data_IF_719604055936
#
_entry.id   IF_719604055936
#
_cell.length_a   1.000
_cell.length_b   1.000
_cell.length_c   1.000
_cell.angle_alpha   90.00
_cell.angle_beta   90.00
_cell.angle_gamma   90.00
#
_symmetry.space_group_name_H-M   'P 1'
#
loop_
_entity.id
_entity.type
_entity.pdbx_description
1 polymer ?
#
# COMPACT_ATOMS: atom_id res chain seq x y z
N UNK A 1 44.24 -67.68 12.59
CA UNK A 1 44.06 -66.19 12.65
C UNK A 1 42.67 -66.00 11.82
N UNK A 2 41.94 -64.89 13.24
CA UNK A 2 40.58 -64.62 13.41
C UNK A 2 40.02 -63.94 11.96
N UNK A 3 39.83 -63.87 11.36
CA UNK A 3 39.18 -63.60 9.75
C UNK A 3 38.52 -62.30 10.61
N UNK A 4 38.94 -60.41 10.72
CA UNK A 4 37.96 -59.37 10.95
C UNK A 4 36.66 -59.66 10.56
N UNK A 5 35.59 -59.50 10.75
CA UNK A 5 34.16 -59.30 10.43
C UNK A 5 34.51 -57.76 9.31
N UNK A 6 33.96 -58.23 8.29
CA UNK A 6 33.01 -57.48 7.55
C UNK A 6 32.01 -57.25 7.65
N UNK A 7 31.34 -55.94 8.50
CA UNK A 7 30.66 -55.18 8.53
C UNK A 7 30.03 -54.09 7.91
N UNK A 8 29.10 -54.21 7.07
CA UNK A 8 28.60 -53.33 6.50
C UNK A 8 27.96 -52.06 7.34
N UNK A 9 27.98 -50.80 7.05
CA UNK A 9 27.42 -49.63 7.85
C UNK A 9 25.67 -49.69 7.76
N UNK A 10 25.48 -49.79 8.45
CA UNK A 10 24.20 -49.48 8.71
C UNK A 10 23.19 -48.73 7.69
N UNK A 11 22.32 -49.70 7.11
CA UNK A 11 21.30 -48.88 6.21
C UNK A 11 20.08 -48.32 6.62
N UNK A 12 19.72 -46.75 6.02
CA UNK A 12 18.34 -45.90 6.25
C UNK A 12 17.76 -46.12 5.17
N UNK A 13 16.67 -46.95 5.17
CA UNK A 13 15.45 -46.60 4.22
C UNK A 13 14.88 -45.02 3.61
N UNK A 14 14.86 -44.89 2.69
CA UNK A 14 14.05 -43.51 2.97
C UNK A 14 14.93 -42.16 3.29
N UNK A 15 16.22 -42.17 3.21
CA UNK A 15 17.18 -41.00 4.10
C UNK A 15 17.14 -40.43 2.38
N UNK A 16 17.38 -38.60 2.84
CA UNK A 16 17.80 -38.06 1.69
C UNK A 16 19.14 -38.28 1.61
N UNK A 17 19.27 -37.83 0.24
CA UNK A 17 20.96 -37.77 -0.50
C UNK A 17 20.74 -37.24 -1.89
N UNK A 18 21.79 -36.38 -1.95
CA UNK A 18 22.65 -35.48 -1.87
C UNK A 18 22.11 -34.66 -0.80
N UNK A 19 22.74 -34.57 0.60
CA UNK A 19 22.95 -33.58 1.27
C UNK A 19 24.01 -32.20 0.89
N UNK A 20 23.92 -31.24 1.52
CA UNK A 20 24.93 -29.82 1.23
C UNK A 20 25.23 -29.44 2.87
N UNK A 21 26.26 -29.55 3.14
CA UNK A 21 26.63 -29.79 4.99
C UNK A 21 28.21 -29.56 5.19
N UNK A 22 28.72 -28.66 5.78
CA UNK A 22 29.85 -28.70 5.85
C UNK A 22 30.43 -29.37 6.38
N UNK A 23 29.86 -30.44 7.44
CA UNK A 23 30.31 -31.45 8.43
C UNK A 23 30.10 -32.67 7.03
N UNK A 24 30.08 -32.56 5.69
CA UNK A 24 29.81 -33.88 4.59
C UNK A 24 29.75 -35.26 5.24
N UNK A 25 27.75 -35.03 5.67
CA UNK A 25 27.13 -36.33 5.85
C UNK A 25 27.17 -37.12 4.39
N UNK A 26 26.80 -38.50 4.82
CA UNK A 26 26.27 -39.46 3.74
C UNK A 26 24.76 -39.19 2.88
N UNK A 27 24.20 -38.71 3.96
CA UNK A 27 22.72 -38.30 3.58
C UNK A 27 22.49 -37.96 4.73
N UNK A 28 20.78 -37.47 5.07
CA UNK A 28 19.99 -36.76 5.88
C UNK A 28 18.66 -37.24 6.22
N UNK A 29 18.27 -37.75 7.57
CA UNK A 29 17.16 -38.38 8.06
C UNK A 29 16.36 -37.38 7.91
N UNK A 30 15.00 -37.31 7.01
CA UNK A 30 13.87 -36.53 7.28
C UNK A 30 12.98 -36.97 8.88
N UNK A 31 12.41 -36.30 9.38
CA UNK A 31 11.35 -36.67 10.40
C UNK A 31 10.40 -37.49 9.98
N UNK A 32 9.71 -37.54 9.40
CA UNK A 32 8.60 -38.37 8.34
C UNK A 32 9.03 -39.56 8.09
N UNK A 33 10.54 -40.03 8.88
CA UNK A 33 10.88 -41.48 8.60
C UNK A 33 10.67 -42.40 9.51
N UNK A 34 10.27 -41.12 11.08
CA UNK A 34 10.07 -41.82 12.30
C UNK A 34 8.70 -42.03 12.43
N UNK A 35 8.77 -43.32 13.03
CA UNK A 35 7.39 -44.06 13.11
C UNK A 35 7.28 -43.84 15.01
N UNK A 36 5.94 -45.04 15.25
CA UNK A 36 6.25 -45.04 16.42
C UNK A 36 7.03 -46.05 17.52
N UNK A 37 7.29 -47.21 16.37
CA UNK A 37 8.62 -47.81 16.63
C UNK A 37 10.05 -47.33 16.26
N UNK A 38 10.28 -46.26 16.12
CA UNK A 38 11.13 -45.71 16.00
C UNK A 38 11.88 -45.17 13.77
N UNK A 39 12.86 -44.96 14.33
CA UNK A 39 13.44 -45.17 13.21
C UNK A 39 14.04 -46.32 12.40
N UNK A 40 13.65 -46.82 11.53
CA UNK A 40 13.90 -47.73 11.06
C UNK A 40 15.03 -48.10 10.47
N UNK A 41 16.41 -48.95 11.00
CA UNK A 41 17.81 -48.89 10.14
C UNK A 41 17.69 -50.91 9.48
N UNK A 42 18.23 -50.86 8.66
CA UNK A 42 18.63 -52.29 7.87
C UNK A 42 20.06 -52.84 8.33
N UNK A 43 20.40 -53.74 8.90
CA UNK A 43 21.41 -54.38 9.09
C UNK A 43 21.71 -55.52 8.16
N UNK A 44 22.55 -55.50 7.22
CA UNK A 44 23.13 -56.43 6.12
C UNK A 44 23.84 -57.69 7.08
N UNK A 45 23.73 -58.87 6.59
CA UNK A 45 24.91 -59.88 7.39
C UNK A 45 25.98 -59.99 7.26
N UNK A 46 27.24 -60.13 8.42
CA UNK A 46 28.34 -60.04 8.17
C UNK A 46 29.02 -61.23 7.60
N UNK A 47 30.35 -61.24 7.36
CA UNK A 47 31.29 -62.29 6.84
C UNK A 47 31.10 -63.35 8.12
N UNK A 48 30.12 -64.73 8.06
CA UNK A 48 30.37 -65.93 8.49
C UNK A 48 28.97 -65.32 9.98
N UNK A 49 28.00 -64.83 9.47
CA UNK A 49 27.27 -63.99 10.48
C UNK A 49 26.74 -65.71 10.97
N UNK A 50 26.65 -66.02 12.44
CA UNK A 50 26.22 -67.32 12.82
C UNK A 50 24.93 -67.25 14.14
N UNK A 51 24.57 -68.48 14.83
CA UNK A 51 23.56 -68.10 15.50
C UNK A 51 24.31 -67.96 17.02
N UNK A 52 23.82 -66.91 17.98
CA UNK A 52 24.38 -66.59 19.02
C UNK A 52 24.97 -65.29 18.86
N UNK A 53 25.55 -65.09 17.78
CA UNK A 53 26.24 -63.84 17.89
C UNK A 53 25.29 -62.72 18.00
N UNK A 54 25.72 -61.37 18.91
CA UNK A 54 24.72 -60.28 19.59
C UNK A 54 25.45 -59.10 18.75
N UNK A 55 24.45 -58.49 18.11
CA UNK A 55 24.62 -57.19 17.23
C UNK A 55 24.05 -56.09 18.38
N UNK A 56 24.53 -54.87 18.63
CA UNK A 56 23.78 -53.75 18.88
C UNK A 56 24.24 -52.25 18.46
N UNK A 57 23.50 -52.08 18.27
CA UNK A 57 23.27 -50.36 17.07
C UNK A 57 24.27 -49.48 18.61
N UNK A 58 25.00 -48.81 18.17
CA UNK A 58 25.42 -47.38 18.77
C UNK A 58 25.76 -46.10 17.38
N UNK A 59 25.15 -45.17 18.49
CA UNK A 59 24.73 -43.67 17.92
C UNK A 59 25.73 -43.11 18.93
N UNK A 60 26.86 -42.34 17.72
CA UNK A 60 27.51 -41.18 18.72
C UNK A 60 28.45 -41.91 19.42
N UNK A 61 29.33 -43.42 18.81
CA UNK A 61 29.77 -43.78 19.47
C UNK A 61 29.34 -44.69 21.16
N UNK A 62 28.37 -44.00 21.68
CA UNK A 62 27.40 -44.58 23.00
C UNK A 62 26.46 -45.88 22.64
N UNK A 63 26.27 -46.46 23.46
CA UNK A 63 25.15 -48.09 22.94
C UNK A 63 23.82 -47.32 23.18
N UNK A 64 23.06 -47.69 22.04
CA UNK A 64 21.65 -47.36 22.21
C UNK A 64 20.74 -47.87 23.20
N UNK A 65 20.99 -49.53 23.73
CA UNK A 65 20.25 -50.44 24.28
C UNK A 65 19.27 -51.28 23.01
N UNK A 66 19.32 -50.95 21.85
CA UNK A 66 18.94 -51.44 20.82
C UNK A 66 19.73 -52.29 20.09
N UNK A 67 19.15 -53.86 19.72
CA UNK A 67 19.79 -54.69 19.17
C UNK A 67 19.01 -56.39 19.22
N UNK A 68 19.84 -57.32 18.49
CA UNK A 68 19.51 -58.77 18.47
C UNK A 68 20.60 -59.52 18.63
N UNK A 69 20.25 -60.53 19.28
CA UNK A 69 21.02 -61.92 19.29
C UNK A 69 20.33 -62.96 17.94
N UNK A 70 21.30 -63.21 17.60
CA UNK A 70 20.72 -64.03 16.19
C UNK A 70 20.75 -65.34 16.25
N UNK A 71 19.41 -65.66 15.99
CA UNK A 71 18.88 -67.27 16.74
C UNK A 71 18.69 -68.17 15.12
N UNK A 72 19.14 -69.45 15.63
CA UNK A 72 18.81 -70.04 14.86
C UNK A 72 17.78 -70.09 13.82
N UNK A 73 18.17 -70.27 12.38
CA UNK A 73 17.84 -70.13 10.81
C UNK A 73 17.92 -68.63 10.36
N UNK A 74 18.24 -67.66 11.06
CA UNK A 74 18.43 -66.08 10.79
C UNK A 74 20.06 -66.22 10.12
N UNK A 75 20.99 -66.72 10.44
CA UNK A 75 22.26 -66.78 9.66
C UNK A 75 22.21 -65.97 8.24
N UNK A 76 22.87 -65.55 7.96
CA UNK A 76 23.12 -64.52 6.65
C UNK A 76 21.95 -64.19 6.28
N UNK A 77 21.00 -63.62 7.14
CA UNK A 77 19.38 -62.71 6.48
C UNK A 77 20.04 -61.37 7.35
N UNK A 78 19.30 -60.51 6.64
CA UNK A 78 18.94 -58.99 6.66
C UNK A 78 18.21 -58.89 7.92
N UNK A 79 18.05 -58.74 8.67
CA UNK A 79 17.29 -58.04 9.86
C UNK A 79 16.89 -56.19 10.05
N UNK A 80 16.09 -56.18 10.91
CA UNK A 80 15.60 -54.65 10.87
C UNK A 80 15.69 -54.68 12.49
N UNK A 81 16.27 -53.24 12.56
CA UNK A 81 16.36 -52.67 14.37
C UNK A 81 15.59 -51.17 14.12
N UNK A 82 14.79 -50.94 15.10
CA UNK A 82 14.16 -49.44 15.35
C UNK A 82 15.08 -48.51 16.39
N UNK A 83 15.45 -47.72 15.76
CA UNK A 83 16.12 -46.90 16.72
C UNK A 83 15.49 -45.54 17.30
N UNK A 84 15.42 -45.50 18.59
CA UNK A 84 14.52 -44.70 19.37
C UNK A 84 14.76 -43.07 19.04
N UNK A 85 14.23 -42.13 19.56
CA UNK A 85 14.27 -40.62 19.57
C UNK A 85 16.04 -40.60 20.24
N UNK A 86 17.25 -40.77 19.59
CA UNK A 86 18.17 -40.95 20.24
C UNK A 86 19.46 -39.59 19.28
N UNK A 87 18.78 -39.09 18.16
CA UNK A 87 19.45 -38.50 17.56
C UNK A 87 19.44 -37.02 17.69
N UNK A 88 20.67 -36.49 17.89
CA UNK A 88 20.88 -35.14 18.05
C UNK A 88 20.43 -34.04 16.46
N UNK A 89 20.59 -33.09 17.37
CA UNK A 89 20.52 -31.73 16.13
C UNK A 89 21.75 -31.81 15.44
N UNK A 90 22.12 -31.81 14.02
CA UNK A 90 22.98 -31.66 12.93
C UNK A 90 23.72 -33.00 12.41
N UNK A 91 25.42 -33.04 12.63
CA UNK A 91 25.82 -34.63 12.26
C UNK A 91 25.87 -35.59 13.64
N UNK A 92 25.03 -37.00 12.96
CA UNK A 92 25.34 -38.12 13.46
C UNK A 92 25.92 -39.37 13.07
N UNK A 93 26.49 -40.04 13.84
CA UNK A 93 27.30 -41.46 13.42
C UNK A 93 26.74 -42.65 14.06
N UNK A 94 26.10 -43.40 12.58
CA UNK A 94 25.38 -44.66 13.83
C UNK A 94 26.39 -46.07 12.98
N UNK A 95 26.30 -46.74 14.42
CA UNK A 95 27.30 -48.02 14.24
C UNK A 95 26.66 -49.32 14.45
N UNK A 96 27.09 -50.21 14.07
CA UNK A 96 26.61 -51.55 13.79
C UNK A 96 27.59 -52.97 15.25
N UNK A 97 27.89 -52.83 16.09
CA UNK A 97 28.51 -53.58 16.81
C UNK A 97 28.46 -54.66 16.90
N UNK A 98 29.24 -55.87 17.10
CA UNK A 98 29.12 -57.41 17.00
C UNK A 98 29.85 -57.82 17.99
N UNK A 99 29.56 -58.93 18.49
CA UNK A 99 30.33 -59.35 19.74
C UNK A 99 29.44 -61.31 19.45
N UNK A 100 30.54 -61.82 18.88
CA UNK A 100 30.19 -63.30 18.21
C UNK A 100 30.43 -64.02 19.36
N UNK A 101 29.55 -65.27 19.44
CA UNK A 101 29.55 -65.82 20.46
C UNK A 101 30.78 -66.47 20.93
N UNK A 102 30.84 -66.39 22.43
CA UNK A 102 32.56 -66.75 23.12
C UNK A 102 33.01 -65.58 22.78
N UNK A 103 33.00 -64.40 22.53
CA UNK A 103 33.65 -63.24 22.46
C UNK A 103 33.61 -62.68 23.54
N UNK A 104 34.24 -61.84 23.86
CA UNK A 104 34.20 -60.51 24.84
C UNK A 104 34.17 -59.16 24.28
N UNK A 105 35.07 -59.26 23.17
CA UNK A 105 35.22 -58.34 22.78
C UNK A 105 34.35 -57.70 20.90
N UNK A 106 33.75 -56.45 21.05
CA UNK A 106 32.88 -55.93 19.92
C UNK A 106 33.96 -55.84 18.87
N UNK A 107 33.11 -56.00 17.77
CA UNK A 107 33.84 -55.48 16.22
C UNK A 107 32.75 -54.68 15.78
N UNK A 108 33.22 -53.08 15.44
CA UNK A 108 32.31 -52.66 15.17
C UNK A 108 32.16 -51.44 13.39
N UNK A 109 31.24 -51.68 12.76
CA UNK A 109 31.04 -51.16 11.52
C UNK A 109 31.50 -49.73 11.72
N UNK A 110 32.33 -49.43 10.25
CA UNK A 110 32.35 -48.00 10.06
C UNK A 110 30.91 -46.87 10.03
N UNK A 111 31.33 -45.69 10.70
CA UNK A 111 29.85 -44.88 10.81
C UNK A 111 29.08 -44.97 9.64
N UNK A 112 28.02 -44.92 9.64
CA UNK A 112 27.21 -44.35 9.09
C UNK A 112 26.91 -42.62 9.57
N UNK A 113 27.52 -42.09 8.66
CA UNK A 113 27.34 -40.34 9.08
C UNK A 113 26.46 -39.45 8.28
N UNK A 114 25.38 -39.33 9.09
CA UNK A 114 24.11 -38.24 8.59
C UNK A 114 23.59 -36.98 9.20
N UNK A 115 22.74 -36.48 8.54
CA UNK A 115 21.75 -35.23 9.15
C UNK A 115 20.86 -35.75 9.78
N UNK A 116 20.53 -34.79 10.82
CA UNK A 116 19.32 -34.48 10.97
C UNK A 116 18.79 -33.40 11.60
N UNK A 117 18.17 -32.45 11.47
CA UNK A 117 17.60 -31.57 11.59
C UNK A 117 16.31 -31.49 12.91
N UNK A 118 17.06 -31.09 14.06
CA UNK A 118 15.73 -31.05 15.10
C UNK A 118 15.95 -29.47 15.92
N UNK A 119 15.15 -28.79 16.13
CA UNK A 119 13.45 -29.15 15.44
C UNK A 119 13.68 -28.37 14.13
N UNK A 120 12.68 -28.64 13.46
CA UNK A 120 12.08 -28.27 12.20
C UNK A 120 12.57 -26.78 11.99
N UNK A 121 12.54 -26.85 10.73
CA UNK A 121 12.45 -24.89 10.58
C UNK A 121 11.21 -24.22 10.89
N UNK A 122 11.33 -22.72 12.10
CA UNK A 122 10.15 -22.36 12.31
C UNK A 122 8.77 -23.02 13.51
N UNK A 123 10.23 -24.13 14.01
CA UNK A 123 9.55 -24.88 15.30
C UNK A 123 8.49 -25.91 15.35
N UNK A 124 8.33 -26.51 16.44
CA UNK A 124 7.72 -27.80 16.71
C UNK A 124 5.80 -26.78 17.50
N UNK A 125 5.11 -26.83 16.35
CA UNK A 125 4.19 -25.85 16.49
C UNK A 125 2.57 -26.76 15.92
N UNK A 126 2.04 -26.83 17.38
CA UNK A 126 0.83 -27.69 16.90
C UNK A 126 -0.32 -26.47 16.36
N UNK A 127 -1.29 -27.17 15.99
CA UNK A 127 -2.49 -26.93 15.90
C UNK A 127 -2.70 -26.04 14.30
N UNK A 128 -4.06 -26.06 13.78
CA UNK A 128 -4.33 -25.38 12.63
C UNK A 128 -4.17 -23.85 12.54
N UNK A 129 -3.53 -22.83 11.92
CA UNK A 129 -3.25 -22.10 11.75
C UNK A 129 -1.98 -21.39 10.89
N UNK A 130 -1.73 -20.34 11.31
CA UNK A 130 -0.46 -19.46 11.46
C UNK A 130 0.48 -19.95 12.25
N UNK A 131 1.97 -20.03 11.95
CA UNK A 131 3.09 -20.05 12.21
C UNK A 131 3.69 -18.90 13.10
N UNK A 132 3.66 -19.03 14.86
CA UNK A 132 3.71 -17.59 15.38
C UNK A 132 5.79 -17.75 15.24
N UNK A 133 6.03 -18.89 15.01
CA UNK A 133 7.69 -18.40 14.68
C UNK A 133 8.17 -18.29 13.12
N UNK A 134 7.22 -17.82 12.62
CA UNK A 134 7.87 -17.33 11.01
C UNK A 134 7.49 -15.46 11.20
N UNK A 135 8.60 -15.00 10.99
CA UNK A 135 8.27 -13.30 11.41
C UNK A 135 8.90 -12.31 10.07
N UNK A 136 8.23 -11.89 9.43
CA UNK A 136 8.00 -11.02 8.39
C UNK A 136 7.94 -9.36 8.68
N UNK A 137 9.11 -8.86 7.94
CA UNK A 137 9.12 -7.33 7.80
C UNK A 137 8.90 -6.70 6.65
N UNK A 138 8.83 -5.37 6.52
CA UNK A 138 8.17 -4.57 4.85
C UNK A 138 8.80 -3.39 5.42
N UNK A 139 9.06 -2.77 4.82
CA UNK A 139 9.89 -1.60 4.60
C UNK A 139 8.52 -0.46 4.69
N UNK A 140 9.30 0.47 5.49
CA UNK A 140 7.73 1.54 6.17
C UNK A 140 6.98 2.00 5.45
N UNK A 141 7.69 2.64 4.45
CA UNK A 141 7.40 3.35 2.99
C UNK A 141 5.84 2.55 2.19
N UNK A 142 6.33 1.12 2.04
CA UNK A 142 5.44 0.13 1.09
C UNK A 142 4.16 0.24 2.21
N UNK A 143 4.46 -0.45 3.69
CA UNK A 143 3.06 -0.08 4.73
C UNK A 143 2.50 1.23 4.64
N UNK A 144 3.22 2.34 4.14
CA UNK A 144 2.78 3.50 4.56
C UNK A 144 1.51 3.75 2.88
N UNK A 145 2.22 4.05 2.05
CA UNK A 145 2.23 4.04 0.86
C UNK A 145 1.89 2.89 -0.41
N UNK A 146 1.94 1.75 0.41
CA UNK A 146 1.88 0.99 -1.02
C UNK A 146 2.68 0.81 -1.52
N UNK A 147 2.66 0.52 -2.84
CA UNK A 147 3.52 -0.16 -4.02
C UNK A 147 3.30 0.37 -5.41
N UNK A 148 3.80 1.38 -6.13
CA UNK A 148 3.88 2.27 -7.04
C UNK A 148 4.43 1.16 -8.08
N UNK A 149 4.56 1.64 -9.55
CA UNK A 149 5.42 1.34 -10.59
C UNK A 149 7.19 1.88 -10.26
N UNK A 150 7.13 3.07 -9.46
CA UNK A 150 8.51 3.32 -9.79
C UNK A 150 8.89 2.53 -8.14
N UNK A 151 8.45 2.36 -7.08
CA UNK A 151 8.96 1.95 -6.13
C UNK A 151 8.84 0.55 -6.69
N UNK A 152 8.21 -0.42 -7.50
CA UNK A 152 8.29 -1.81 -7.78
C UNK A 152 9.35 -1.69 -8.35
N UNK A 153 9.75 -0.79 -9.62
CA UNK A 153 10.79 -1.22 -9.83
C UNK A 153 12.27 -0.57 -9.60
N UNK A 154 12.58 0.17 -8.17
CA UNK A 154 13.33 0.52 -7.32
C UNK A 154 13.59 -1.20 -6.33
N UNK A 155 12.58 -1.82 -6.15
CA UNK A 155 12.47 -3.05 -5.29
C UNK A 155 12.40 -3.08 -3.93
N UNK A 156 11.28 -3.63 -3.14
CA UNK A 156 10.73 -3.91 -1.98
C UNK A 156 11.95 -5.03 -1.28
N UNK A 157 12.47 -4.95 -0.23
CA UNK A 157 13.08 -5.54 0.33
C UNK A 157 12.18 -6.30 1.49
N UNK A 158 11.87 -7.83 1.44
CA UNK A 158 11.34 -8.47 2.51
C UNK A 158 12.29 -9.18 3.31
N UNK A 159 12.26 -8.71 4.77
CA UNK A 159 13.17 -9.15 5.25
C UNK A 159 12.16 -10.39 6.31
N UNK A 160 13.04 -11.38 6.42
CA UNK A 160 12.10 -12.55 6.83
C UNK A 160 13.23 -13.39 7.60
N UNK A 161 12.68 -13.70 9.00
CA UNK A 161 13.43 -14.29 10.27
C UNK A 161 12.49 -15.65 10.67
N UNK A 162 13.09 -16.88 11.37
CA UNK A 162 12.91 -17.77 11.59
C UNK A 162 13.44 -18.56 12.71
N UNK A 163 12.41 -19.70 13.80
CA UNK A 163 13.23 -20.34 14.84
C UNK A 163 14.00 -21.29 13.68
N UNK A 164 15.30 -22.03 14.17
CA UNK A 164 15.97 -22.70 13.37
C UNK A 164 16.20 -22.77 11.89
N UNK A 165 16.55 -21.09 11.54
CA UNK A 165 16.90 -21.29 10.20
C UNK A 165 18.49 -21.79 10.08
N UNK A 166 18.49 -22.45 8.81
CA UNK A 166 19.72 -23.06 8.57
C UNK A 166 19.74 -22.91 6.60
N UNK A 167 21.49 -23.01 6.92
CA UNK A 167 21.70 -23.25 5.35
C UNK A 167 20.92 -24.08 4.55
N UNK A 168 20.92 -23.92 2.99
CA UNK A 168 19.67 -25.23 2.19
C UNK A 168 18.59 -24.88 2.53
N UNK A 169 17.65 -24.39 3.47
CA UNK A 169 16.45 -24.24 4.02
C UNK A 169 15.64 -23.50 2.78
N UNK A 170 14.58 -24.30 2.39
CA UNK A 170 13.82 -23.38 0.96
C UNK A 170 12.80 -22.82 1.85
N UNK A 171 13.01 -21.15 1.17
CA UNK A 171 11.65 -20.59 1.54
C UNK A 171 11.10 -20.36 0.50
N UNK A 172 9.65 -20.57 0.74
CA UNK A 172 8.15 -20.70 -0.44
C UNK A 172 7.72 -18.94 -0.17
N UNK A 173 8.28 -17.57 -0.56
CA UNK A 173 7.31 -16.13 -0.33
C UNK A 173 6.01 -16.34 -1.20
N UNK A 174 4.70 -16.44 -0.87
CA UNK A 174 3.64 -16.29 -1.67
C UNK A 174 3.29 -14.67 -1.68
N UNK A 175 3.80 -14.24 -3.25
CA UNK A 175 3.34 -12.93 -3.47
C UNK A 175 1.76 -12.58 -4.23
N UNK A 176 0.86 -12.37 -3.68
CA UNK A 176 -0.92 -12.86 -3.76
C UNK A 176 -0.87 -14.02 -4.79
N UNK A 177 -0.41 -15.49 -4.44
CA UNK A 177 -0.96 -16.56 -4.97
C UNK A 177 -0.03 -17.20 -5.92
N UNK A 178 1.61 -16.11 -6.32
CA UNK A 178 2.30 -16.61 -6.97
C UNK A 178 3.96 -17.06 -5.67
N UNK A 179 4.33 -17.95 -6.46
CA UNK A 179 5.65 -18.31 -5.22
C UNK A 179 6.94 -17.71 -5.94
N UNK A 180 7.75 -17.22 -4.60
CA UNK A 180 9.11 -16.66 -5.11
C UNK A 180 9.89 -17.47 -4.22
N UNK A 181 10.52 -18.18 -4.68
CA UNK A 181 11.50 -19.33 -3.68
C UNK A 181 12.97 -18.77 -3.97
N UNK A 182 13.61 -19.22 -2.54
CA UNK A 182 14.71 -18.82 -2.36
C UNK A 182 15.09 -19.85 -1.23
N UNK A 183 16.83 -20.45 -1.27
CA UNK A 183 17.62 -21.29 -1.02
C UNK A 183 18.62 -20.52 -0.02
N UNK A 184 17.99 -20.55 1.54
CA UNK A 184 19.14 -19.88 2.45
C UNK A 184 20.71 -20.30 2.28
N UNK A 185 21.11 -19.00 2.02
CA UNK A 185 22.67 -18.88 2.20
C UNK A 185 23.12 -19.30 3.94
N UNK A 186 24.97 -19.71 3.71
CA UNK A 186 25.49 -20.04 4.77
C UNK A 186 25.49 -18.78 5.97
N UNK A 187 25.69 -17.55 4.54
CA UNK A 187 26.04 -16.34 5.20
C UNK A 187 24.46 -15.75 5.81
N UNK A 188 23.14 -16.05 5.05
CA UNK A 188 21.86 -15.47 5.90
C UNK A 188 21.56 -16.17 6.88
N UNK A 189 22.14 -17.56 7.05
CA UNK A 189 21.97 -18.68 8.06
C UNK A 189 22.60 -17.87 9.62
N UNK A 190 24.07 -17.72 9.16
CA UNK A 190 25.08 -17.00 9.96
C UNK A 190 24.47 -15.40 10.46
N UNK A 191 23.69 -14.60 9.38
CA UNK A 191 22.98 -13.83 9.99
C UNK A 191 21.82 -13.75 11.01
N UNK A 192 21.07 -14.67 10.84
CA UNK A 192 19.67 -14.98 11.75
C UNK A 192 18.53 -14.69 10.89
N UNK A 193 18.99 -14.09 9.41
CA UNK A 193 17.49 -13.36 8.69
C UNK A 193 17.83 -13.36 7.10
N UNK A 194 17.26 -13.39 6.11
CA UNK A 194 17.07 -13.54 5.01
C UNK A 194 16.47 -12.26 4.29
N UNK A 195 16.90 -11.68 3.24
CA UNK A 195 16.41 -10.71 2.70
C UNK A 195 15.85 -11.48 1.25
N UNK A 196 14.22 -10.85 0.75
CA UNK A 196 13.89 -11.16 -0.57
C UNK A 196 13.63 -9.98 -1.16
N UNK A 197 14.47 -9.38 -1.87
CA UNK A 197 13.88 -8.06 -2.89
C UNK A 197 13.07 -8.46 -4.08
N UNK A 198 11.75 -8.04 -3.82
CA UNK A 198 10.70 -8.14 -4.81
C UNK A 198 10.63 -7.18 -6.01
N UNK A 199 10.50 -7.24 -7.02
CA UNK A 199 10.60 -6.38 -8.71
C UNK A 199 9.36 -5.89 -8.93
N UNK A 200 9.06 -5.31 -9.94
CA UNK A 200 7.92 -5.12 -10.83
C UNK A 200 7.05 -6.76 -11.42
N UNK A 201 7.86 -7.24 -11.66
CA UNK A 201 7.45 -8.42 -12.40
C UNK A 201 7.10 -9.29 -11.16
N UNK A 202 7.55 -9.37 -9.73
CA UNK A 202 6.38 -9.74 -8.58
C UNK A 202 4.97 -9.00 -8.44
N UNK A 203 5.34 -7.57 -8.02
CA UNK A 203 3.46 -6.84 -8.00
C UNK A 203 2.88 -6.87 -9.39
N UNK A 204 2.13 -8.34 -9.80
CA UNK A 204 2.07 -8.54 -11.31
C UNK A 204 0.58 -7.89 -11.56
N UNK A 205 -0.46 -7.39 -10.61
CA UNK A 205 -1.82 -6.85 -10.14
C UNK A 205 -1.84 -5.40 -9.36
N UNK A 206 -2.78 -4.85 -9.92
CA UNK A 206 -3.34 -3.91 -8.58
C UNK A 206 -3.98 -4.55 -7.64
N UNK A 207 -3.56 -4.64 -6.50
CA UNK A 207 -4.19 -4.86 -5.33
C UNK A 207 -4.51 -4.40 -4.34
N UNK A 208 -5.80 -4.06 -3.77
CA UNK A 208 -5.07 -2.65 -2.46
C UNK A 208 -4.97 -3.83 -0.89
N UNK A 209 -5.42 -5.33 -1.27
CA UNK A 209 -4.87 -5.95 -0.26
C UNK A 209 -4.21 -7.34 -0.56
N UNK A 210 -2.73 -6.99 -1.43
CA UNK A 210 -2.03 -7.91 -2.30
C UNK A 210 -1.51 -8.43 -0.74
N UNK A 211 -1.53 -10.12 -0.96
CA UNK A 211 -1.24 -10.64 0.50
C UNK A 211 0.09 -11.23 0.39
N UNK A 212 0.83 -11.08 1.13
CA UNK A 212 2.61 -11.60 1.60
C UNK A 212 2.16 -13.11 2.52
N UNK A 213 2.66 -14.26 2.24
CA UNK A 213 3.09 -14.84 3.21
C UNK A 213 4.24 -15.84 3.01
N UNK A 214 4.70 -16.30 3.80
CA UNK A 214 5.85 -17.60 3.22
C UNK A 214 5.56 -19.19 4.22
N UNK A 215 6.30 -19.64 3.94
CA UNK A 215 6.86 -21.17 4.30
C UNK A 215 8.32 -21.77 4.06
N UNK A 216 8.92 -22.25 4.87
CA UNK A 216 10.05 -23.30 4.84
C UNK A 216 9.97 -24.56 5.00
N UNK A 217 11.15 -25.25 4.12
CA UNK A 217 11.30 -26.46 3.77
C UNK A 217 12.86 -26.74 4.40
N UNK A 218 13.20 -27.46 4.92
CA UNK A 218 14.47 -27.94 5.13
C UNK A 218 15.16 -28.74 4.06
N UNK A 219 16.60 -28.56 3.66
CA UNK A 219 17.07 -29.54 2.81
C UNK A 219 16.62 -31.08 2.95
N UNK A 220 16.08 -31.64 4.18
CA UNK A 220 15.44 -33.06 4.26
C UNK A 220 14.12 -33.51 3.64
N UNK A 221 13.64 -31.86 3.81
CA UNK A 221 11.94 -32.11 3.71
C UNK A 221 11.02 -31.57 4.58
N UNK A 222 11.80 -31.44 5.94
CA UNK A 222 10.63 -31.21 6.97
C UNK A 222 10.42 -29.47 6.97
N UNK A 223 8.94 -29.39 6.65
CA UNK A 223 8.29 -28.42 6.45
C UNK A 223 8.05 -27.00 7.96
N UNK A 224 7.92 -25.75 7.42
CA UNK A 224 7.96 -24.90 9.02
C UNK A 224 6.93 -25.22 9.63
N UNK A 225 6.38 -26.28 10.48
CA UNK A 225 5.54 -26.60 11.33
C UNK A 225 4.98 -28.11 11.00
N UNK A 226 4.71 -28.86 11.35
CA UNK A 226 3.76 -30.34 11.60
C UNK A 226 2.78 -29.64 11.07
N UNK A 227 1.52 -28.68 11.82
CA UNK A 227 0.05 -28.46 11.10
C UNK A 227 0.36 -27.14 10.76
N UNK A 228 0.85 -26.15 11.76
CA UNK A 228 1.09 -24.60 11.16
C UNK A 228 2.08 -24.33 10.52
N UNK A 229 2.22 -24.54 8.95
CA UNK A 229 3.14 -24.46 7.96
C UNK A 229 3.53 -23.11 7.59
N UNK A 230 2.42 -21.94 7.11
CA UNK A 230 2.32 -20.73 6.64
C UNK A 230 2.79 -19.68 7.76
N UNK A 231 3.65 -18.66 7.61
CA UNK A 231 3.46 -17.32 7.89
C UNK A 231 1.79 -16.66 8.69
N UNK A 232 1.57 -15.56 9.02
CA UNK A 232 0.73 -14.86 9.12
C UNK A 232 0.38 -13.92 8.47
N UNK A 233 -0.55 -13.69 7.29
CA UNK A 233 -1.03 -13.25 6.09
C UNK A 233 0.01 -11.44 6.24
N UNK A 234 0.73 -10.75 5.83
CA UNK A 234 1.07 -9.51 5.40
C UNK A 234 0.05 -9.03 4.67
N UNK A 235 -1.32 -7.84 4.46
CA UNK A 235 -1.56 -6.75 3.02
C UNK A 235 -0.80 -5.56 3.46
N UNK A 236 -0.67 -5.34 1.61
CA UNK A 236 -0.15 -4.32 1.34
C UNK A 236 -0.99 -3.85 -0.27
N UNK A 237 -1.02 -2.32 -0.37
CA UNK A 237 -1.77 -1.88 -1.36
C UNK A 237 -0.46 -2.15 -2.43
N UNK A 238 -1.09 -2.49 -3.35
CA UNK A 238 -0.17 -2.65 -4.53
C UNK A 238 -1.20 -1.58 -5.86
N UNK A 239 -0.59 -0.84 -6.84
CA UNK A 239 -1.22 0.14 -7.46
C UNK A 239 -0.19 0.20 -8.42
N UNK A 240 0.96 -0.86 -8.90
CA UNK A 240 1.95 -0.60 -10.02
C UNK A 240 1.57 -0.25 -11.67
N UNK A 241 -0.44 -0.73 -11.92
CA UNK A 241 -0.44 -0.02 -12.96
C UNK A 241 -1.84 0.98 -13.22
N UNK A 242 -1.77 2.14 -11.77
CA UNK A 242 -2.22 3.51 -11.25
C UNK A 242 -1.49 4.15 -11.98
N UNK A 243 -1.45 5.30 -12.67
CA UNK A 243 -1.04 6.02 -13.55
C UNK A 243 -0.58 7.40 -11.97
N UNK A 244 0.95 7.47 -12.17
CA UNK A 244 1.69 8.08 -10.77
C UNK A 244 1.02 9.63 -11.10
N UNK A 245 0.36 10.14 -10.34
CA UNK A 245 -0.46 11.50 -10.19
C UNK A 245 0.15 12.48 -9.83
N UNK A 246 0.89 13.74 -10.71
CA UNK A 246 1.19 15.08 -9.66
C UNK A 246 -0.22 15.96 -9.93
N UNK A 247 -0.48 16.01 -9.47
CA UNK A 247 -1.82 17.49 -9.05
C UNK A 247 -0.90 18.42 -8.88
N UNK A 248 -0.95 19.63 -9.79
CA UNK A 248 -0.16 20.90 -8.97
C UNK A 248 -1.11 21.57 -9.09
N UNK A 249 -0.99 22.59 -8.37
CA UNK A 249 -2.04 23.62 -8.10
C UNK A 249 -2.46 24.32 -9.69
N UNK A 250 -3.99 24.62 -9.53
CA UNK A 250 -4.66 24.96 -11.23
C UNK A 250 -3.85 26.72 -11.38
N UNK A 251 -4.15 27.08 -12.52
CA UNK A 251 -3.39 28.45 -13.20
C UNK A 251 -4.91 29.28 -13.22
N UNK A 252 -5.07 30.48 -12.95
CA UNK A 252 -6.17 30.99 -12.78
C UNK A 252 -5.66 32.21 -14.12
N UNK A 253 -6.15 32.52 -15.50
CA UNK A 253 -5.58 32.85 -16.24
C UNK A 253 -5.25 34.61 -16.55
N UNK A 254 -6.41 34.83 -15.78
CA UNK A 254 -6.83 36.64 -14.95
C UNK A 254 -5.83 37.25 -13.79
N UNK A 255 -5.37 36.17 -12.92
CA UNK A 255 -4.61 36.45 -12.07
C UNK A 255 -3.08 36.66 -12.34
N UNK A 256 -2.94 37.65 -13.39
CA UNK A 256 -1.47 38.22 -13.90
C UNK A 256 -0.93 38.77 -13.42
N UNK A 257 -0.58 38.95 -11.92
CA UNK A 257 0.42 39.76 -11.08
C UNK A 257 0.77 38.85 -10.47
N UNK A 258 1.93 39.14 -9.29
CA UNK A 258 2.60 38.06 -8.56
C UNK A 258 2.68 36.65 -8.68
N UNK A 259 3.24 36.61 -9.92
CA UNK A 259 3.46 35.19 -10.49
C UNK A 259 2.37 34.15 -10.56
N UNK A 260 0.91 34.80 -11.04
CA UNK A 260 -0.32 33.68 -10.75
C UNK A 260 -1.26 33.83 -9.69
N UNK A 261 -0.84 34.99 -8.37
CA UNK A 261 -1.89 34.60 -7.11
C UNK A 261 -2.29 35.92 -6.88
N UNK A 262 -2.24 36.76 -7.84
CA UNK A 262 -2.75 38.69 -7.56
C UNK A 262 -3.75 38.40 -8.77
N UNK A 263 -4.94 38.82 -8.87
CA UNK A 263 -5.53 39.09 -9.77
C UNK A 263 -6.28 40.28 -9.69
N UNK A 264 -6.00 41.44 -11.18
CA UNK A 264 -6.18 43.07 -10.87
C UNK A 264 -7.64 42.87 -11.32
N UNK A 265 -8.81 43.57 -10.38
CA UNK A 265 -10.20 43.31 -11.34
C UNK A 265 -10.78 44.13 -12.48
N UNK A 266 -10.51 45.67 -11.97
CA UNK A 266 -10.10 46.75 -12.95
C UNK A 266 -9.06 46.43 -13.98
N UNK A 267 -8.11 45.73 -13.84
CA UNK A 267 -7.33 45.43 -15.32
C UNK A 267 -7.44 44.31 -16.05
N UNK A 268 -7.69 43.15 -15.13
CA UNK A 268 -7.58 42.00 -15.71
C UNK A 268 -8.87 40.79 -16.05
N UNK A 269 -10.05 41.82 -15.43
CA UNK A 269 -11.11 40.82 -15.21
C UNK A 269 -12.71 41.63 -15.63
N UNK A 270 -11.88 42.73 -15.63
CA UNK A 270 -13.16 44.59 -15.62
C UNK A 270 -14.45 43.70 -16.46
N UNK A 271 -14.34 43.23 -17.37
CA UNK A 271 -15.30 42.96 -18.75
C UNK A 271 -15.94 41.42 -18.91
N UNK A 272 -14.54 40.65 -18.26
CA UNK A 272 -14.52 39.18 -18.54
C UNK A 272 -16.12 38.76 -17.81
N UNK A 273 -16.90 37.59 -18.49
CA UNK A 273 -18.02 37.04 -17.96
C UNK A 273 -17.83 35.77 -17.32
N UNK A 274 -16.24 35.50 -17.19
CA UNK A 274 -16.12 34.16 -16.58
C UNK A 274 -14.42 34.74 -16.28
N UNK A 275 -13.68 33.90 -15.10
CA UNK A 275 -12.48 33.58 -14.99
C UNK A 275 -12.05 32.18 -15.78
N UNK A 276 -11.28 31.82 -16.11
CA UNK A 276 -10.44 31.20 -16.87
C UNK A 276 -9.46 30.08 -16.35
N UNK A 277 -10.20 28.72 -16.11
CA UNK A 277 -9.23 27.95 -14.30
C UNK A 277 -8.39 27.03 -15.40
N UNK A 278 -7.36 27.09 -15.51
CA UNK A 278 -6.07 25.85 -16.19
C UNK A 278 -5.35 24.88 -15.41
N UNK A 279 -6.43 23.38 -15.85
CA UNK A 279 -5.86 22.37 -15.20
C UNK A 279 -4.88 21.33 -16.27
N UNK A 280 -3.56 21.21 -15.94
CA UNK A 280 -2.48 20.20 -16.15
C UNK A 280 -1.84 19.44 -14.77
N UNK A 281 -1.83 18.36 -15.22
CA UNK A 281 -1.46 17.38 -14.33
C UNK A 281 -0.34 16.12 -15.02
N UNK A 282 0.78 15.94 -14.75
CA UNK A 282 1.19 14.72 -15.10
C UNK A 282 0.51 13.64 -14.48
N UNK A 283 0.41 12.19 -15.40
CA UNK A 283 -0.63 11.33 -15.23
C UNK A 283 -2.21 11.21 -15.61
N UNK A 284 -2.28 12.46 -16.54
CA UNK A 284 -3.14 12.84 -17.30
C UNK A 284 -3.95 11.83 -18.61
N UNK A 285 -4.34 11.06 -18.34
CA UNK A 285 -5.12 10.02 -19.19
C UNK A 285 -6.28 9.54 -19.13
N UNK A 286 -6.94 9.16 -20.47
CA UNK A 286 -7.91 9.07 -21.09
C UNK A 286 -9.05 8.02 -19.48
N UNK A 287 -10.08 8.64 -19.81
CA UNK A 287 -11.17 8.39 -18.44
C UNK A 287 -11.03 8.58 -16.67
N UNK A 288 -10.17 9.58 -16.94
CA UNK A 288 -10.31 10.03 -15.57
C UNK A 288 -11.05 11.50 -15.55
N UNK A 289 -12.04 12.06 -14.46
CA UNK A 289 -12.83 12.98 -14.42
C UNK A 289 -12.14 14.21 -13.58
N UNK A 290 -12.32 15.39 -14.06
CA UNK A 290 -11.82 16.47 -13.32
C UNK A 290 -13.07 17.51 -13.15
N UNK A 291 -13.04 17.97 -11.78
CA UNK A 291 -13.95 19.33 -11.21
C UNK A 291 -13.16 20.34 -10.57
N UNK A 292 -13.33 21.36 -10.87
CA UNK A 292 -12.51 22.49 -10.06
C UNK A 292 -13.59 23.15 -9.10
N UNK A 293 -13.01 23.42 -8.02
CA UNK A 293 -13.86 23.94 -6.53
C UNK A 293 -12.58 25.41 -6.35
N UNK A 294 -13.73 26.55 -6.01
CA UNK A 294 -13.56 27.59 -5.67
C UNK A 294 -14.21 28.04 -4.55
N UNK A 295 -13.03 28.39 -3.22
CA UNK A 295 -13.44 28.61 -2.29
C UNK A 295 -13.68 30.34 -2.20
N UNK A 296 -14.78 31.20 -2.41
CA UNK A 296 -14.81 32.19 -2.16
C UNK A 296 -14.98 32.59 -0.64
N UNK A 297 -15.16 33.97 -0.60
CA UNK A 297 -15.93 34.80 0.39
C UNK A 297 -16.89 34.28 1.06
N UNK A 298 -18.14 33.58 0.66
CA UNK A 298 -19.15 33.57 1.36
C UNK A 298 -20.15 32.24 1.14
N UNK A 299 -18.94 31.52 -0.37
CA UNK A 299 -19.49 30.10 -0.74
C UNK A 299 -18.47 29.47 -1.21
N UNK A 300 -18.82 28.10 -1.64
CA UNK A 300 -18.13 26.85 -2.57
C UNK A 300 -18.35 26.86 -3.43
N UNK A 301 -17.97 27.77 -4.71
CA UNK A 301 -18.53 27.19 -5.98
C UNK A 301 -17.55 26.16 -6.65
N UNK A 302 -18.86 24.93 -7.33
CA UNK A 302 -18.16 24.01 -8.11
C UNK A 302 -18.23 24.02 -9.48
N UNK A 303 -17.53 23.37 -10.32
CA UNK A 303 -17.49 23.30 -11.93
C UNK A 303 -18.44 22.58 -12.08
N UNK A 304 -18.82 22.47 -13.34
CA UNK A 304 -19.37 21.03 -13.87
C UNK A 304 -18.17 19.91 -14.06
N UNK A 305 -18.29 18.75 -14.08
CA UNK A 305 -16.88 17.62 -14.35
C UNK A 305 -16.68 17.56 -15.93
N UNK A 306 -15.59 17.75 -16.35
CA UNK A 306 -14.76 16.94 -17.30
C UNK A 306 -13.72 15.88 -17.59
N UNK A 307 -14.18 15.36 -18.50
CA UNK A 307 -13.52 13.92 -18.90
C UNK A 307 -12.14 14.27 -19.34
N UNK A 308 -10.96 13.59 -18.90
CA UNK A 308 -9.99 13.74 -19.63
C UNK A 308 -10.23 12.60 -20.90
N UNK A 309 -10.02 12.97 -22.23
CA UNK A 309 -9.84 12.52 -23.52
C UNK A 309 -8.55 11.97 -24.11
N UNK A 310 -7.45 12.62 -23.71
CA UNK A 310 -6.26 12.38 -23.99
C UNK A 310 -5.28 12.16 -23.33
N UNK A 311 -4.24 11.68 -23.28
CA UNK A 311 -2.91 12.12 -22.58
C UNK A 311 -2.44 12.97 -22.32
N UNK A 312 -2.25 13.76 -21.36
CA UNK A 312 -1.39 15.22 -21.07
C UNK A 312 -2.51 16.16 -21.29
N UNK A 313 -3.80 15.87 -21.74
CA UNK A 313 -4.51 16.91 -22.08
C UNK A 313 -4.98 18.36 -20.87
N UNK A 314 -4.66 19.11 -21.54
CA UNK A 314 -4.81 20.32 -20.59
C UNK A 314 -6.28 20.86 -20.81
N UNK A 315 -6.88 20.88 -19.24
CA UNK A 315 -7.97 21.56 -19.18
C UNK A 315 -8.28 22.96 -19.02
N UNK A 316 -10.15 23.34 -19.49
CA UNK A 316 -10.46 25.09 -18.98
C UNK A 316 -11.81 24.90 -18.41
N UNK A 317 -12.19 25.44 -17.36
CA UNK A 317 -13.27 25.63 -16.78
C UNK A 317 -13.27 27.35 -16.87
N UNK A 318 -14.84 27.20 -16.90
CA UNK A 318 -15.51 28.71 -16.89
C UNK A 318 -15.78 29.37 -15.20
N UNK A 319 -14.86 29.77 -14.43
CA UNK A 319 -15.54 30.46 -13.51
C UNK A 319 -16.82 31.07 -13.53
N UNK A 320 -17.98 31.40 -12.42
CA UNK A 320 -18.46 32.48 -12.86
C UNK A 320 -18.34 33.78 -12.08
N UNK A 321 -18.65 35.05 -13.11
CA UNK A 321 -17.80 36.27 -13.00
C UNK A 321 -18.01 36.52 -11.56
N UNK A 322 -19.41 35.92 -10.69
CA UNK A 322 -20.72 36.59 -9.10
C UNK A 322 -19.46 35.76 -8.04
N UNK A 323 -18.84 34.58 -8.57
CA UNK A 323 -17.92 33.90 -8.17
C UNK A 323 -16.49 35.33 -7.72
N UNK A 324 -15.62 35.49 -8.74
CA UNK A 324 -14.79 36.59 -8.46
C UNK A 324 -15.28 37.85 -7.90
N UNK A 325 -16.18 38.66 -8.77
CA UNK A 325 -17.10 39.92 -7.92
C UNK A 325 -16.98 40.06 -6.22
N UNK A 326 -17.83 38.43 -5.93
CA UNK A 326 -18.00 38.35 -4.38
C UNK A 326 -16.65 38.24 -3.60
N UNK A 327 -15.29 37.95 -4.19
CA UNK A 327 -14.27 37.88 -3.38
C UNK A 327 -13.44 39.21 -3.92
N UNK A 328 -13.62 39.80 -4.67
CA UNK A 328 -13.06 41.19 -4.70
C UNK A 328 -12.63 41.63 -3.03
N UNK A 329 -11.29 42.06 -2.71
CA UNK A 329 -10.32 42.62 -1.45
C UNK A 329 -10.44 41.77 -0.62
N UNK A 330 -10.53 40.23 -1.38
CA UNK A 330 -10.51 38.83 -0.20
C UNK A 330 -9.75 38.04 -1.11
N UNK A 331 -8.92 36.45 -0.45
CA UNK A 331 -8.50 35.67 -0.95
C UNK A 331 -9.50 34.55 -1.79
N UNK A 332 -9.16 34.68 -2.77
CA UNK A 332 -10.32 32.82 -3.19
C UNK A 332 -9.33 31.88 -2.84
N UNK A 333 -9.74 30.41 -3.19
CA UNK A 333 -8.85 29.50 -3.13
C UNK A 333 -9.49 28.58 -4.10
N UNK A 334 -8.48 28.40 -5.36
CA UNK A 334 -8.76 27.46 -6.43
C UNK A 334 -8.24 26.18 -5.93
N UNK A 335 -8.68 24.76 -6.34
CA UNK A 335 -8.24 23.64 -6.31
C UNK A 335 -8.95 22.62 -7.76
N UNK A 336 -8.86 21.33 -7.82
CA UNK A 336 -9.22 20.85 -8.68
C UNK A 336 -8.97 18.79 -7.90
N UNK A 337 -10.40 18.24 -8.29
CA UNK A 337 -10.03 16.78 -8.04
C UNK A 337 -9.73 16.74 -9.20
N UNK A 338 -9.13 14.96 -9.37
CA UNK A 338 -9.00 14.12 -10.26
C UNK A 338 -9.82 12.47 -9.47
N UNK A 339 -10.59 12.02 -10.17
CA UNK A 339 -10.87 10.37 -10.45
C UNK A 339 -10.72 9.81 -11.13
N UNK A 340 -9.83 8.78 -10.90
CA UNK A 340 -9.61 7.75 -11.39
C UNK A 340 -11.13 6.98 -12.35
N UNK A 341 -10.38 5.88 -13.04
CA UNK A 341 -12.10 5.06 -13.95
C UNK A 341 -12.11 4.43 -13.35
N UNK A 342 -13.26 3.94 -12.72
CA UNK A 342 -13.88 2.72 -12.23
C UNK A 342 -13.71 3.07 -10.66
N UNK A 343 -13.05 4.09 -10.04
CA UNK A 343 -13.09 4.82 -8.51
C UNK A 343 -14.51 5.54 -7.91
N UNK A 344 -14.57 5.75 -6.74
CA UNK A 344 -14.87 6.72 -6.20
C UNK A 344 -14.62 8.26 -5.81
N UNK A 345 -13.16 7.66 -5.20
CA UNK A 345 -12.34 8.56 -4.48
C UNK A 345 -12.16 9.94 -5.69
N UNK A 346 -12.19 11.02 -4.97
CA UNK A 346 -11.88 12.43 -5.40
C UNK A 346 -10.19 12.44 -5.02
N UNK A 347 -8.69 12.48 -5.75
CA UNK A 347 -7.58 12.74 -5.56
C UNK A 347 -7.78 14.54 -5.37
N UNK A 348 -7.45 15.34 -4.36
CA UNK A 348 -7.10 16.81 -4.54
C UNK A 348 -5.60 17.20 -4.97
N UNK A 349 -6.17 18.36 -5.52
CA UNK A 349 -4.38 18.88 -6.08
C UNK A 349 -4.13 19.69 -4.76
N UNK A 350 -2.81 20.32 -5.40
CA UNK A 350 -2.68 21.68 -4.38
C UNK A 350 -3.52 22.52 -4.72
N UNK A 351 -3.58 23.64 -3.38
CA UNK A 351 -4.25 24.79 -3.46
C UNK A 351 -3.62 25.42 -4.50
N UNK A 352 -5.00 27.01 -5.10
CA UNK A 352 -3.93 27.94 -5.51
C UNK A 352 -4.78 29.00 -4.83
N UNK A 353 -4.51 30.12 -4.13
CA UNK A 353 -4.78 30.97 -3.64
C UNK A 353 -4.44 31.99 -4.11
N UNK A 354 -5.41 33.18 -4.78
CA UNK A 354 -5.53 34.25 -5.71
C UNK A 354 -6.53 35.62 -4.79
N UNK A 355 -4.95 36.26 -4.44
CA UNK A 355 -6.05 37.54 -3.97
C UNK A 355 -6.52 38.36 -5.02
N UNK A 356 -7.59 38.69 -5.01
CA UNK A 356 -8.79 39.77 -5.97
C UNK A 356 -8.34 41.55 -5.40
N UNK A 357 -7.54 41.92 -5.74
CA UNK A 357 -7.40 43.46 -5.77
C UNK A 357 -8.67 44.27 -5.23
N UNK A 358 -8.40 44.80 -4.37
CA UNK A 358 -9.52 45.97 -4.17
C UNK A 358 -9.76 47.11 -5.26
N UNK A 359 -11.03 47.24 -5.43
CA UNK A 359 -11.85 48.44 -5.99
C UNK A 359 -11.05 49.69 -4.99
N UNK A 360 -11.48 50.95 -6.26
CA UNK A 360 -11.52 52.16 -5.01
C UNK A 360 -12.39 51.92 -3.89
N UNK A 361 -13.30 51.86 -3.95
CA UNK A 361 -14.06 51.68 -2.15
C UNK A 361 -14.72 50.21 -2.08
N UNK A 362 -14.89 50.02 -1.04
CA UNK A 362 -15.14 48.74 -0.32
C UNK A 362 -16.49 48.89 -0.04
N UNK A 363 -17.38 48.39 -1.10
CA UNK A 363 -18.95 48.15 -0.75
C UNK A 363 -19.16 47.44 0.13
N UNK A 364 -20.46 47.67 1.39
CA UNK A 364 -20.95 46.23 1.81
C UNK A 364 -21.99 45.16 1.00
N UNK A 365 -21.92 43.93 1.56
CA UNK A 365 -22.95 43.25 1.47
C UNK A 365 -24.33 43.80 1.18
N UNK A 366 -24.84 44.23 0.55
CA UNK A 366 -26.51 44.22 0.51
C UNK A 366 -27.08 43.60 1.85
N UNK A 367 -28.30 44.14 2.68
CA UNK A 367 -29.54 43.02 3.36
C UNK A 367 -30.46 43.53 2.28
N UNK A 368 -31.43 42.79 3.04
CA UNK A 368 -32.80 42.60 1.91
C UNK A 368 -34.03 42.50 3.04
N UNK A 369 -35.02 43.37 3.19
CA UNK A 369 -36.50 43.26 3.46
C UNK A 369 -36.74 41.62 3.59
N UNK A 370 -37.58 41.16 5.22
CA UNK A 370 -38.26 40.15 4.63
C UNK A 370 -39.36 39.99 3.89
N UNK A 371 -39.68 41.10 3.21
CA UNK A 371 -40.85 40.99 2.01
C UNK A 371 -40.19 40.89 0.89
N UNK A 372 -38.82 40.99 1.05
CA UNK A 372 -37.67 40.62 -0.73
C UNK A 372 -38.24 41.58 -1.83
N UNK A 373 -39.22 42.78 -0.91
CA UNK A 373 -39.04 43.89 -1.91
C UNK A 373 -38.09 45.73 -2.07
N UNK A 374 -37.10 45.45 -1.04
CA UNK A 374 -36.16 46.30 -0.86
C UNK A 374 -34.91 45.77 -0.31
N UNK A 375 -33.73 46.43 -0.68
CA UNK A 375 -32.66 46.10 -0.54
C UNK A 375 -32.08 47.54 0.78
N UNK A 376 -31.02 47.01 1.44
CA UNK A 376 -30.45 48.07 1.63
C UNK A 376 -28.81 48.11 1.30
N UNK A 377 -28.32 49.09 0.48
CA UNK A 377 -27.15 49.21 0.08
C UNK A 377 -26.09 50.06 1.11
N UNK A 378 -24.88 49.77 1.16
CA UNK A 378 -23.81 50.23 1.94
C UNK A 378 -22.70 50.90 1.53
N UNK A 379 -22.53 52.00 0.69
CA UNK A 379 -21.19 52.74 0.73
C UNK A 379 -20.10 53.17 1.85
N UNK A 380 -18.84 53.69 1.72
CA UNK A 380 -18.59 54.39 2.34
C UNK A 380 -18.99 55.93 2.79
N UNK A 381 -19.05 56.51 3.58
CA UNK A 381 -19.73 57.55 4.29
C UNK A 381 -18.77 58.52 5.12
N UNK A 382 -18.34 59.21 4.11
CA UNK A 382 -18.73 60.19 2.85
C UNK A 382 -18.61 59.80 1.62
N UNK A 383 -18.78 59.40 0.77
CA UNK A 383 -18.66 59.49 -0.45
C UNK A 383 -17.45 61.04 -1.04
N UNK A 384 -16.35 60.84 -2.15
CA UNK A 384 -15.90 61.94 -2.10
C UNK A 384 -16.50 62.76 -2.90
N UNK A 385 -17.57 62.06 -3.97
CA UNK A 385 -17.76 62.55 -5.39
C UNK A 385 -19.76 62.15 -5.36
N UNK A 386 -20.62 62.68 -6.34
CA UNK A 386 -21.39 62.42 -6.79
C UNK A 386 -21.08 60.70 -7.69
N UNK A 387 -22.25 59.76 -6.77
CA UNK A 387 -22.15 58.48 -8.02
C UNK A 387 -23.64 58.75 -8.50
N UNK A 388 -23.91 57.14 -9.08
CA UNK A 388 -25.41 56.31 -9.35
C UNK A 388 -24.47 55.30 -8.89
N UNK A 389 -25.82 54.64 -9.02
CA UNK A 389 -26.63 53.23 -8.24
C UNK A 389 -27.12 52.31 -8.94
N UNK A 390 -27.24 51.30 -9.25
CA UNK A 390 -27.76 50.14 -9.59
C UNK A 390 -27.67 49.07 -9.09
N UNK A 391 -29.27 48.10 -8.23
CA UNK A 391 -29.18 47.12 -7.98
C UNK A 391 -29.19 45.83 -9.01
N UNK A 392 -28.38 44.39 -8.91
CA UNK A 392 -28.30 43.73 -9.40
C UNK A 392 -29.24 42.40 -9.48
N UNK A 393 -30.01 41.21 -10.01
CA UNK A 393 -29.80 40.10 -9.77
C UNK A 393 -29.55 39.37 -10.40
N UNK A 394 -28.38 38.04 -10.31
CA UNK A 394 -28.30 37.14 -10.96
C UNK A 394 -28.77 36.10 -10.38
N UNK A 395 -28.86 35.06 -11.55
CA UNK A 395 -29.64 33.30 -11.16
C UNK A 395 -28.34 32.64 -12.25
N UNK A 396 -27.95 31.86 -11.98
CA UNK A 396 -26.93 31.01 -12.11
C UNK A 396 -27.59 30.20 -13.62
N UNK A 397 -27.09 30.09 -14.69
CA UNK A 397 -27.84 29.49 -16.08
C UNK A 397 -29.15 30.76 -16.59
N UNK A 398 -29.12 31.91 -15.84
CA UNK A 398 -30.21 33.08 -16.73
C UNK A 398 -29.11 34.38 -17.07
N UNK A 399 -30.34 35.01 -17.82
CA UNK A 399 -29.41 36.40 -17.78
C UNK A 399 -29.75 37.55 -16.52
N UNK A 400 -28.50 38.12 -16.22
CA UNK A 400 -28.21 39.05 -15.06
C UNK A 400 -29.76 40.31 -15.76
N UNK A 401 -30.58 40.46 -14.17
CA UNK A 401 -31.16 41.47 -14.09
C UNK A 401 -30.20 42.75 -13.86
N UNK A 402 -30.93 43.78 -14.20
CA UNK A 402 -30.24 45.19 -14.18
C UNK A 402 -31.41 46.10 -13.47
N UNK A 403 -31.24 47.06 -12.17
CA UNK A 403 -32.57 48.23 -12.23
C UNK A 403 -31.64 49.31 -13.34
N UNK A 404 -32.85 50.27 -13.12
CA UNK A 404 -32.38 51.37 -14.16
C UNK A 404 -31.55 52.05 -13.04
N UNK A 405 -30.41 53.22 -13.61
CA UNK A 405 -29.50 53.78 -12.47
C UNK A 405 -30.05 54.81 -12.06
N UNK A 406 -30.23 55.54 -10.63
CA UNK A 406 -30.22 56.40 -10.01
C UNK A 406 -29.39 56.67 -8.94
N UNK A 407 -29.14 58.08 -8.32
CA UNK A 407 -28.63 58.68 -8.03
C UNK A 407 -28.14 58.39 -6.63
N UNK A 408 -27.03 58.17 -6.31
CA UNK A 408 -26.59 57.36 -5.05
C UNK A 408 -26.75 58.39 -3.96
N UNK A 409 -28.13 57.90 -2.96
CA UNK A 409 -27.94 59.14 -1.47
C UNK A 409 -27.08 58.88 -0.23
N UNK A 410 -26.08 59.84 -0.22
CA UNK A 410 -25.17 59.77 1.23
C UNK A 410 -25.99 59.30 2.62
N UNK A 411 -25.53 58.57 3.45
CA UNK A 411 -26.25 57.73 4.57
C UNK A 411 -25.57 56.53 5.26
N UNK A 412 -26.29 56.41 6.25
CA UNK A 412 -25.69 55.00 6.75
C UNK A 412 -25.79 53.95 6.40
N UNK A 413 -26.66 53.83 4.98
CA UNK A 413 -27.48 52.88 3.80
C UNK A 413 -28.22 53.76 3.20
N UNK A 414 -28.30 53.09 2.04
CA UNK A 414 -29.52 53.77 0.75
C UNK A 414 -30.63 52.68 0.51
N UNK A 415 -31.84 53.26 0.83
CA UNK A 415 -32.80 52.32 0.46
C UNK A 415 -33.28 52.22 -1.16
N UNK A 416 -33.33 50.94 -2.10
CA UNK A 416 -33.68 50.83 -3.18
C UNK A 416 -34.51 49.68 -3.11
N UNK A 417 -35.26 49.93 -3.99
CA UNK A 417 -36.77 49.08 -4.07
C UNK A 417 -36.41 48.05 -5.08
N UNK A 418 -36.80 46.75 -4.83
CA UNK A 418 -36.83 45.49 -5.52
C UNK A 418 -37.91 45.49 -6.76
N UNK A 419 -37.51 45.72 -7.80
CA UNK A 419 -38.51 45.38 -8.86
C UNK A 419 -39.58 44.04 -8.96
N UNK A 420 -40.57 44.07 -8.98
CA UNK A 420 -41.72 43.15 -8.14
C UNK A 420 -41.09 41.51 -8.75
N UNK A 421 -41.58 41.69 -10.24
CA UNK A 421 -41.15 40.46 -10.94
C UNK A 421 -39.94 40.21 -11.30
N UNK A 422 -38.66 40.66 -10.50
CA UNK A 422 -37.73 39.72 -10.30
C UNK A 422 -37.30 38.80 -9.55
N UNK A 423 -38.09 38.97 -8.39
CA UNK A 423 -38.90 37.75 -7.13
C UNK A 423 -39.61 36.88 -7.74
N UNK A 424 -41.02 37.21 -8.45
CA UNK A 424 -41.87 36.42 -8.94
C UNK A 424 -42.01 35.57 -9.72
N UNK A 425 -41.01 35.75 -10.57
CA UNK A 425 -40.64 35.63 -11.83
C UNK A 425 -39.84 34.28 -11.86
N UNK A 426 -38.70 34.18 -10.33
CA UNK A 426 -37.99 33.69 -9.96
C UNK A 426 -38.00 32.72 -8.33
N UNK A 427 -39.55 31.92 -8.41
CA UNK A 427 -39.88 31.44 -7.02
C UNK A 427 -39.25 30.32 -6.76
N UNK A 428 -38.64 29.86 -6.00
CA UNK A 428 -37.93 28.65 -5.45
C UNK A 428 -36.50 28.44 -6.02
N UNK A 429 -35.57 29.76 -6.46
CA UNK A 429 -34.36 29.85 -6.93
C UNK A 429 -33.85 30.30 -6.23
N UNK A 430 -32.10 29.90 -6.08
CA UNK A 430 -30.99 30.33 -5.67
C UNK A 430 -30.90 31.94 -6.56
N UNK A 431 -31.11 33.15 -5.68
CA UNK A 431 -30.87 34.73 -6.27
C UNK A 431 -29.56 35.26 -5.70
N UNK A 432 -28.61 35.61 -6.20
CA UNK A 432 -27.60 36.37 -5.55
C UNK A 432 -27.94 38.16 -6.12
N UNK A 433 -27.93 38.66 -4.74
CA UNK A 433 -28.28 40.58 -5.07
C UNK A 433 -26.79 41.20 -4.90
N UNK A 434 -26.87 41.74 -5.70
CA UNK A 434 -25.74 43.03 -5.56
C UNK A 434 -26.15 44.12 -5.98
N UNK A 435 -25.27 45.60 -5.56
CA UNK A 435 -25.24 46.81 -6.35
C UNK A 435 -23.82 47.04 -6.66
N UNK A 436 -23.94 48.12 -7.61
CA UNK A 436 -23.26 48.69 -7.84
C UNK A 436 -22.80 50.22 -8.24
N UNK A 437 -21.56 51.03 -7.53
CA UNK A 437 -22.17 52.42 -8.18
C UNK A 437 -20.96 52.94 -8.92
N UNK A 438 -21.24 54.16 -9.65
CA UNK A 438 -20.10 54.42 -10.21
C UNK A 438 -20.01 56.29 -10.34
N UNK A 439 -19.06 56.56 -10.51
CA UNK A 439 -19.06 58.49 -10.25
C UNK A 439 -19.02 59.18 -11.35
N UNK A 440 -20.04 59.94 -11.12
CA UNK A 440 -20.91 60.92 -12.05
C UNK A 440 -20.05 61.64 -12.77
N UNK A 441 -20.07 61.51 -13.81
CA UNK A 441 -19.59 62.48 -15.08
C UNK A 441 -18.29 61.95 -14.97
N UNK A 442 -17.62 60.37 -14.74
CA UNK A 442 -16.61 60.31 -14.78
C UNK A 442 -16.70 58.46 -15.91
N UNK A 443 -15.29 58.71 -16.53
CA UNK A 443 -14.79 57.46 -16.69
C UNK A 443 -14.38 56.41 -16.01
N UNK A 444 -14.36 56.38 -14.27
CA UNK A 444 -14.13 55.53 -13.22
C UNK A 444 -14.59 54.59 -14.12
N UNK A 445 -14.07 52.81 -12.99
CA UNK A 445 -14.49 51.87 -13.53
C UNK A 445 -15.57 51.69 -12.31
N UNK A 446 -16.46 50.58 -12.67
CA UNK A 446 -17.78 50.44 -11.83
C UNK A 446 -17.66 49.61 -10.66
N UNK A 447 -17.60 50.41 -9.64
CA UNK A 447 -17.40 49.51 -8.15
C UNK A 447 -18.60 48.56 -8.05
N UNK A 448 -18.67 47.27 -7.39
CA UNK A 448 -19.69 46.30 -7.51
C UNK A 448 -19.16 46.08 -5.78
N UNK A 449 -20.71 46.01 -5.14
CA UNK A 449 -20.43 44.96 -3.99
C UNK A 449 -20.40 43.50 -3.94
N UNK A 450 -20.20 42.78 -3.22
CA UNK A 450 -19.92 41.44 -2.91
C UNK A 450 -21.86 40.96 -2.71
N UNK A 451 -21.91 39.65 -2.83
CA UNK A 451 -23.33 39.35 -3.34
C UNK A 451 -24.01 39.03 -2.09
N UNK A 452 -25.32 38.91 -1.72
CA UNK A 452 -26.07 38.50 -0.43
C UNK A 452 -26.97 37.13 -1.51
N UNK A 453 -26.48 36.51 -1.26
CA UNK A 453 -27.40 34.73 -1.54
C UNK A 453 -28.94 34.82 -0.97
N UNK A 454 -30.34 34.61 -1.40
CA UNK A 454 -31.35 34.93 -1.38
C UNK A 454 -31.78 33.63 -1.85
N UNK A 455 -33.03 32.96 -1.23
CA UNK A 455 -34.17 31.92 -1.76
C UNK A 455 -34.96 32.73 -2.21
N UNK A 456 -35.41 32.86 -2.96
CA UNK A 456 -36.71 33.95 -4.03
C UNK A 456 -38.13 33.24 -3.97
#
# INVERSE_FOLDING_TARGET
MTNALVIAKVIIPGWVTPVDHPGKPEGGVPLSLRTSQGLQVWIDPWLNMSSGDNAKLLSNGSATGIGKTIQPGEENKRFILYLPDILNDGINGLQLAVTRLGSSTPETSAPRTLLYNLPRPGGEVSGSGDNPFLYMTLPIDVVTHGVDAARAAKGVDVTLRYTSLRAQDVITLQCDGRDVNHTVTTQEASAGLVVITLFTNDFWQDNPRFTLRYRVTDQLGNTSGPDAIWSSTTSIDVHVKQPVLDLLAPKVLEAKEANGTTLNFEKDFYDNAHATVVVNYLGSNVGQTVRVQCIGRAETYLSDIQPVTSAGQILTFRILRRVIVDSIGHKIEFKYTVRLPGTTEDLPSKDLDVSILRQKHLLGVPTISSGLDNLRLYAPNPLEAAYTVRISLTIDGQQRLDSVEATYIQGPYMSFSIPPGWVSNNRGKTGYFNYSIRRTSSSDAIIFSPYLKVSL
#
